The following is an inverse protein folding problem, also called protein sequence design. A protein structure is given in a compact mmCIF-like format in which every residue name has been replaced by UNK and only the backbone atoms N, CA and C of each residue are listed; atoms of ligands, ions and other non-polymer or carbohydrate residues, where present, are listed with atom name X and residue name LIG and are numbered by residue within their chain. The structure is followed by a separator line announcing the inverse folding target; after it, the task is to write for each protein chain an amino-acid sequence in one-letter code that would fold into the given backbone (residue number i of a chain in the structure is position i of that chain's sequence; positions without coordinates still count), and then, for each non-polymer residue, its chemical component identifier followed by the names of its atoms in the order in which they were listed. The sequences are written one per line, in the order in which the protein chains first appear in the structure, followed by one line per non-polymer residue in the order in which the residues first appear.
data_IF_540568101944
#
_entry.id   IF_540568101944
#
_cell.length_a   1.000
_cell.length_b   1.000
_cell.length_c   1.000
_cell.angle_alpha   90.00
_cell.angle_beta   90.00
_cell.angle_gamma   90.00
#
_symmetry.space_group_name_H-M   'P 1'
#
loop_
_entity.id
_entity.type
_entity.pdbx_description
1 polymer ?
#
# COMPACT_ATOMS: atom_id res chain seq x y z
N UNK A 1 -1.07 -44.49 1.23
CA UNK A 1 -2.03 -43.94 0.82
C UNK A 1 -1.27 -42.87 1.33
N UNK A 2 -0.40 -41.90 0.37
CA UNK A 2 0.23 -40.74 0.29
C UNK A 2 -0.26 -39.75 -0.33
N UNK A 3 -0.84 -38.57 0.88
CA UNK A 3 -1.52 -37.47 0.18
C UNK A 3 -1.10 -36.61 -0.71
N UNK A 4 -1.80 -36.57 -1.94
CA UNK A 4 -1.17 -35.37 -3.02
C UNK A 4 -1.41 -34.36 -1.63
N UNK A 5 0.21 -33.34 -2.09
CA UNK A 5 -0.24 -32.35 -1.74
C UNK A 5 -0.41 -31.54 -2.77
N UNK A 6 -1.57 -30.44 -2.84
CA UNK A 6 -2.38 -29.48 -3.62
C UNK A 6 -0.80 -28.48 -3.80
N UNK A 7 -0.56 -28.41 -4.90
CA UNK A 7 0.70 -27.21 -5.04
C UNK A 7 -0.55 -25.95 -4.62
N UNK A 8 -0.03 -25.12 -3.89
CA UNK A 8 -0.57 -23.96 -3.51
C UNK A 8 -0.23 -22.92 -5.09
N UNK A 9 -0.89 -22.39 -5.38
CA UNK A 9 -0.85 -21.28 -6.57
C UNK A 9 0.01 -20.53 -6.16
N UNK A 10 1.48 -20.73 -6.63
CA UNK A 10 2.84 -19.72 -6.44
C UNK A 10 2.42 -18.24 -6.50
N UNK A 11 1.94 -17.14 -5.68
CA UNK A 11 1.82 -15.92 -5.95
C UNK A 11 3.22 -15.55 -6.11
N UNK A 12 3.17 -14.76 -7.27
CA UNK A 12 4.17 -14.13 -7.53
C UNK A 12 4.78 -12.91 -6.73
N UNK A 13 5.91 -12.67 -5.95
CA UNK A 13 6.38 -11.95 -5.05
C UNK A 13 7.10 -11.25 -5.91
N UNK A 14 6.59 -9.53 -5.60
CA UNK A 14 7.97 -8.93 -6.17
C UNK A 14 8.22 -7.80 -5.19
N UNK A 15 9.53 -7.89 -4.81
CA UNK A 15 9.80 -6.47 -3.82
C UNK A 15 10.06 -5.33 -4.36
N UNK A 16 10.17 -4.42 -3.36
CA UNK A 16 10.75 -3.12 -3.76
C UNK A 16 11.26 -2.45 -2.52
N UNK A 17 12.00 -1.41 -3.18
CA UNK A 17 12.81 -0.48 -1.83
C UNK A 17 12.12 1.27 -2.89
N UNK A 18 11.74 1.82 -1.67
CA UNK A 18 11.37 3.40 -1.62
C UNK A 18 12.56 4.19 -1.62
N UNK A 19 13.15 5.19 -2.07
CA UNK A 19 13.53 6.46 -1.93
C UNK A 19 12.74 7.72 -1.86
N UNK A 20 13.19 8.35 -0.84
CA UNK A 20 12.38 10.01 -0.93
C UNK A 20 13.68 10.84 -1.73
N UNK A 21 13.03 11.49 -2.56
CA UNK A 21 13.78 12.26 -3.37
C UNK A 21 14.07 13.86 -3.48
N UNK A 22 14.22 14.64 -3.38
CA UNK A 22 14.64 16.32 -2.76
C UNK A 22 13.26 16.90 -3.21
N UNK A 23 12.64 16.53 -4.40
CA UNK A 23 11.37 17.28 -4.83
C UNK A 23 10.17 16.71 -4.16
N UNK A 24 10.23 15.63 -2.99
CA UNK A 24 9.59 14.80 -2.25
C UNK A 24 8.55 13.58 -3.38
N UNK A 25 8.81 13.33 -4.31
CA UNK A 25 8.86 12.35 -4.67
C UNK A 25 9.53 11.15 -4.60
N UNK A 26 8.51 9.95 -4.59
CA UNK A 26 9.47 8.83 -3.74
C UNK A 26 9.75 7.94 -4.94
N UNK A 27 10.71 7.50 -5.39
CA UNK A 27 11.28 6.59 -6.72
C UNK A 27 11.24 4.92 -5.60
N UNK A 28 10.41 4.48 -6.31
CA UNK A 28 10.24 3.12 -6.32
C UNK A 28 11.18 2.48 -7.39
N UNK A 29 12.01 0.97 -6.59
CA UNK A 29 12.80 0.24 -7.56
C UNK A 29 12.23 -1.03 -6.81
N UNK A 30 12.14 -2.05 -8.27
CA UNK A 30 11.35 -3.26 -7.84
C UNK A 30 12.50 -4.45 -8.59
N UNK A 31 12.45 -5.38 -7.95
CA UNK A 31 12.96 -6.39 -8.00
C UNK A 31 13.29 -7.47 -9.15
N UNK A 32 11.92 -6.90 -10.13
CA UNK A 32 11.92 -7.04 -11.51
C UNK A 32 12.29 -6.20 -12.60
N UNK A 33 13.09 -5.30 -11.80
CA UNK A 33 13.83 -4.27 -12.76
C UNK A 33 13.23 -3.23 -13.29
N UNK A 34 11.75 -3.07 -12.96
CA UNK A 34 10.74 -1.63 -13.10
C UNK A 34 11.03 -0.71 -12.49
N UNK A 35 10.89 0.10 -12.50
CA UNK A 35 10.88 1.88 -11.27
C UNK A 35 9.95 2.48 -11.53
N UNK A 36 9.61 3.13 -10.74
CA UNK A 36 8.37 3.80 -10.91
C UNK A 36 8.42 4.94 -9.48
N UNK A 37 8.69 6.35 -10.05
CA UNK A 37 8.28 7.53 -9.69
C UNK A 37 6.24 8.18 -9.09
N UNK A 38 6.77 8.15 -7.95
CA UNK A 38 5.47 8.57 -7.36
C UNK A 38 5.33 9.39 -6.81
N UNK A 39 4.38 10.62 -6.56
CA UNK A 39 3.86 11.75 -6.00
C UNK A 39 2.28 11.63 -5.34
N UNK A 40 2.42 12.79 -4.14
CA UNK A 40 1.19 13.28 -4.05
C UNK A 40 0.04 13.92 -4.84
N UNK A 41 -1.25 12.88 -5.26
CA UNK A 41 -1.75 13.50 -6.35
C UNK A 41 -3.10 14.36 -6.17
N UNK A 42 -2.76 15.21 -5.34
CA UNK A 42 -3.45 16.45 -4.57
C UNK A 42 -4.95 16.11 -4.38
N UNK A 43 -5.26 14.67 -3.71
CA UNK A 43 -6.61 14.92 -3.47
C UNK A 43 -6.91 14.89 -1.85
N UNK A 44 -8.62 15.51 -1.52
CA UNK A 44 -8.51 15.65 -0.24
C UNK A 44 -7.87 14.51 0.70
N UNK A 45 -7.31 14.62 1.37
CA UNK A 45 -7.33 13.54 2.72
C UNK A 45 -5.77 12.64 1.89
N UNK A 46 -5.05 12.91 0.92
CA UNK A 46 -3.82 12.13 0.76
C UNK A 46 -3.93 11.16 0.32
N UNK A 47 -5.08 10.31 0.04
CA UNK A 47 -5.64 9.12 -0.13
C UNK A 47 -5.21 8.99 -2.13
N UNK A 48 -4.41 9.43 -3.04
CA UNK A 48 -4.74 9.42 -4.13
C UNK A 48 -3.02 9.91 -4.58
N UNK A 49 -2.07 8.65 -5.10
CA UNK A 49 -0.69 8.87 -4.99
C UNK A 49 -1.04 8.93 -6.90
N UNK A 50 -0.45 9.61 -7.58
CA UNK A 50 0.21 9.63 -8.97
C UNK A 50 1.07 8.75 -8.83
N UNK A 51 1.45 8.20 -10.34
CA UNK A 51 3.15 7.12 -10.43
C UNK A 51 3.23 7.27 -11.97
N UNK A 52 4.24 7.06 -12.15
CA UNK A 52 5.09 7.47 -13.93
C UNK A 52 6.19 6.12 -13.66
N UNK A 53 5.76 5.30 -14.69
CA UNK A 53 7.55 4.24 -14.54
C UNK A 53 8.22 4.65 -15.52
N UNK A 54 9.65 3.72 -15.37
CA UNK A 54 10.76 3.55 -16.59
C UNK A 54 10.50 3.14 -17.88
N UNK A 55 9.11 2.69 -18.06
CA UNK A 55 8.52 2.08 -19.63
C UNK A 55 7.44 3.41 -19.98
N UNK A 56 7.13 4.56 -19.42
CA UNK A 56 6.41 5.00 -19.88
C UNK A 56 4.85 4.98 -19.22
N UNK A 57 4.76 4.21 -18.60
CA UNK A 57 3.14 4.12 -18.38
C UNK A 57 2.90 5.38 -17.23
N UNK A 58 1.92 5.52 -17.11
CA UNK A 58 1.90 6.44 -16.19
C UNK A 58 -0.02 6.02 -15.42
N UNK A 59 -0.26 6.56 -14.57
CA UNK A 59 -1.22 6.08 -13.12
C UNK A 59 -1.76 6.71 -11.59
N UNK A 60 -2.56 6.34 -11.43
CA UNK A 60 -3.05 6.58 -9.98
C UNK A 60 -3.21 5.36 -9.21
N UNK A 61 -2.85 5.45 -8.10
CA UNK A 61 -3.26 4.70 -6.96
C UNK A 61 -4.17 5.10 -6.17
N UNK A 62 -5.23 4.88 -5.67
CA UNK A 62 -6.19 5.56 -4.75
C UNK A 62 -6.93 3.86 -3.91
N UNK A 63 -6.57 4.73 -2.74
CA UNK A 63 -6.63 3.87 -1.39
C UNK A 63 -8.51 4.29 -1.34
N UNK A 64 -9.41 4.00 -1.45
CA UNK A 64 -10.71 2.93 -1.08
C UNK A 64 -10.84 2.22 0.13
N UNK A 65 -11.84 2.51 0.77
CA UNK A 65 -11.49 1.98 2.44
C UNK A 65 -10.48 2.17 3.13
N UNK A 66 -10.45 1.29 3.75
CA UNK A 66 -9.42 1.00 5.02
C UNK A 66 -7.80 0.26 4.38
N UNK A 67 -8.65 -0.54 3.11
CA UNK A 67 -7.26 -2.02 2.96
C UNK A 67 -7.44 -2.05 1.55
N UNK A 68 -8.16 -1.55 0.98
CA UNK A 68 -8.62 -1.98 -1.06
C UNK A 68 -8.12 -0.34 -1.76
N UNK A 69 -7.23 -0.76 -2.36
CA UNK A 69 -6.25 0.17 -3.12
C UNK A 69 -6.38 0.09 -4.74
N UNK A 70 -7.01 0.92 -5.38
CA UNK A 70 -7.63 0.75 -6.87
C UNK A 70 -6.27 1.25 -7.82
N UNK A 71 -5.77 0.71 -8.73
CA UNK A 71 -5.08 1.16 -9.51
C UNK A 71 -5.35 1.27 -10.85
N UNK A 72 -5.66 2.66 -11.52
CA UNK A 72 -5.99 3.19 -12.54
C UNK A 72 -4.83 3.58 -13.88
N UNK A 73 -4.51 2.81 -14.64
CA UNK A 73 -3.52 3.07 -15.97
C UNK A 73 -3.81 4.52 -16.56
N UNK A 74 -3.03 5.32 -16.86
CA UNK A 74 -3.54 6.31 -18.35
C UNK A 74 -3.66 5.45 -19.07
N UNK A 75 -3.51 4.69 -19.76
CA UNK A 75 -3.17 4.06 -21.23
C UNK A 75 -5.04 3.40 -21.63
N UNK A 76 -5.53 3.49 -20.24
CA UNK A 76 -7.04 3.23 -20.33
C UNK A 76 -7.20 1.74 -20.20
N UNK A 77 -6.32 0.66 -20.20
CA UNK A 77 -6.57 -0.39 -19.70
C UNK A 77 -7.34 -0.96 -17.97
N UNK A 78 -8.31 -1.96 -17.57
CA UNK A 78 -9.21 -1.71 -16.87
C UNK A 78 -8.24 -1.49 -15.50
N UNK A 79 -8.95 -1.10 -14.45
CA UNK A 79 -8.09 -0.71 -13.01
C UNK A 79 -7.73 -2.09 -12.62
N UNK A 80 -7.16 -2.58 -11.60
CA UNK A 80 -6.27 -3.31 -10.94
C UNK A 80 -6.57 -2.97 -9.62
N UNK A 81 -7.23 -3.61 -8.66
CA UNK A 81 -7.29 -3.40 -7.42
C UNK A 81 -6.69 -4.49 -6.36
N UNK A 82 -5.81 -3.68 -4.94
CA UNK A 82 -5.13 -4.20 -3.91
C UNK A 82 -5.22 -4.36 -2.94
N UNK A 83 -4.77 -5.21 -2.41
CA UNK A 83 -5.37 -5.35 -0.59
C UNK A 83 -4.05 -5.11 0.12
N UNK A 84 -4.44 -3.95 0.76
CA UNK A 84 -3.25 -3.95 1.87
C UNK A 84 -3.27 -4.61 3.23
N UNK A 85 -1.81 -5.52 3.51
CA UNK A 85 -1.88 -6.46 4.38
C UNK A 85 -1.52 -6.13 5.42
N UNK A 86 -0.92 -5.05 5.54
CA UNK A 86 0.17 -4.12 6.62
C UNK A 86 1.42 -4.25 6.36
N UNK A 87 2.25 -3.56 6.74
CA UNK A 87 3.65 -3.48 6.62
C UNK A 87 4.55 -3.41 5.14
N UNK A 88 3.72 -2.88 4.29
CA UNK A 88 4.05 -2.24 2.95
C UNK A 88 4.03 -3.53 1.96
N UNK A 89 2.81 -4.17 2.44
CA UNK A 89 2.44 -5.32 1.87
C UNK A 89 1.24 -5.19 1.04
N UNK A 90 0.89 -5.44 -0.43
CA UNK A 90 0.12 -5.22 -1.30
C UNK A 90 -0.05 -6.75 -2.36
N UNK A 91 -1.57 -7.09 -1.87
CA UNK A 91 -1.44 -8.30 -2.88
C UNK A 91 -2.83 -7.93 -3.91
N UNK A 92 -2.42 -7.92 -5.15
CA UNK A 92 -3.10 -7.48 -6.45
C UNK A 92 -3.56 -8.58 -6.70
N UNK A 93 -5.06 -8.19 -7.59
CA UNK A 93 -6.07 -9.28 -7.93
C UNK A 93 -5.38 -9.31 -9.63
N UNK A 94 -4.51 -9.14 -9.71
CA UNK A 94 -3.80 -10.17 -10.56
C UNK A 94 -3.14 -11.45 -10.12
N UNK A 95 -2.74 -11.73 -8.77
CA UNK A 95 -2.15 -12.62 -7.94
C UNK A 95 -0.83 -11.88 -7.79
N UNK A 96 -0.34 -10.81 -7.96
CA UNK A 96 1.38 -10.56 -7.46
C UNK A 96 1.27 -9.85 -6.02
N UNK A 97 2.06 -10.43 -5.16
CA UNK A 97 2.10 -9.47 -4.02
C UNK A 97 3.26 -8.72 -4.20
N UNK A 98 3.14 -7.37 -3.84
CA UNK A 98 4.12 -6.41 -4.08
C UNK A 98 4.58 -6.40 -2.18
N UNK A 99 6.23 -6.17 -1.99
CA UNK A 99 6.44 -6.34 -0.76
C UNK A 99 7.41 -5.24 -0.80
N UNK A 100 7.43 -3.89 0.38
CA UNK A 100 7.87 -3.14 0.66
C UNK A 100 9.31 -3.98 1.61
N UNK A 101 10.65 -3.25 0.97
CA UNK A 101 11.65 -3.91 1.80
C UNK A 101 12.27 -2.40 1.99
N UNK A 102 12.27 -1.27 2.19
CA UNK A 102 12.88 0.02 2.29
C UNK A 102 13.07 -0.24 4.09
N UNK A 103 14.48 -0.21 4.15
CA UNK A 103 15.22 0.54 5.10
C UNK A 103 15.23 1.84 5.45
N UNK A 104 14.60 1.76 6.25
CA UNK A 104 14.83 3.84 6.59
C UNK A 104 16.17 4.31 7.73
N UNK A 105 17.60 4.85 7.24
CA UNK A 105 18.57 4.52 7.78
C UNK A 105 18.49 5.74 8.62
N UNK A 106 18.19 5.57 9.33
CA UNK A 106 18.28 6.82 10.95
C UNK A 106 18.23 6.40 12.17
N UNK A 107 18.60 6.85 12.93
CA UNK A 107 18.88 6.36 14.45
C UNK A 107 17.72 6.08 15.20
N UNK A 108 16.33 5.83 14.87
CA UNK A 108 14.77 5.24 15.24
C UNK A 108 14.39 4.52 14.27
N UNK A 109 14.95 3.78 13.19
CA UNK A 109 14.75 2.61 12.13
C UNK A 109 13.81 1.79 13.21
N UNK A 110 12.74 1.87 12.92
CA UNK A 110 11.89 0.95 12.71
C UNK A 110 12.35 -0.03 11.34
N UNK A 111 12.89 -0.59 11.25
CA UNK A 111 13.13 -2.08 10.38
C UNK A 111 12.04 -2.59 9.86
N UNK A 112 11.27 -2.04 8.63
CA UNK A 112 10.01 -2.56 8.17
C UNK A 112 10.75 -4.31 7.74
N UNK A 113 11.90 -4.78 8.58
CA UNK A 113 12.34 -6.06 8.21
C UNK A 113 11.99 -6.29 9.01
N UNK A 114 11.60 -8.05 9.36
CA UNK A 114 12.01 -9.06 8.97
C UNK A 114 10.82 -9.55 9.36
N UNK A 115 10.01 -9.46 8.07
CA UNK A 115 9.25 -11.17 7.96
C UNK A 115 10.01 -11.49 6.75
N UNK A 116 11.25 -12.48 7.33
CA UNK A 116 11.38 -13.49 6.43
C UNK A 116 10.21 -14.26 5.42
N UNK A 117 10.82 -14.25 4.18
CA UNK A 117 9.82 -14.88 2.77
C UNK A 117 8.92 -16.46 3.17
N UNK A 118 8.97 -16.49 4.53
CA UNK A 118 8.28 -18.18 4.94
C UNK A 118 7.46 -17.97 6.08
N UNK A 119 7.49 -17.00 7.22
CA UNK A 119 6.69 -16.96 8.10
C UNK A 119 5.00 -16.47 8.09
N UNK A 120 4.80 -15.85 7.47
CA UNK A 120 3.27 -15.21 7.44
C UNK A 120 2.73 -15.10 5.80
N UNK A 121 3.04 -16.93 4.85
CA UNK A 121 2.27 -17.23 4.15
C UNK A 121 0.54 -17.89 4.83
N UNK A 122 0.51 -17.93 5.72
CA UNK A 122 -0.41 -18.68 6.86
C UNK A 122 -1.61 -17.76 7.32
N UNK A 123 -1.57 -16.67 7.40
CA UNK A 123 -2.88 -15.17 7.48
C UNK A 123 -3.60 -15.19 6.43
N UNK A 124 -4.59 -15.73 6.31
CA UNK A 124 -5.20 -15.67 5.19
C UNK A 124 -5.63 -14.41 3.96
N UNK A 125 -4.71 -13.96 3.24
CA UNK A 125 -4.53 -13.20 2.59
C UNK A 125 -5.78 -12.80 1.56
N UNK A 126 -6.48 -12.61 1.58
CA UNK A 126 -8.04 -12.78 1.05
C UNK A 126 -7.81 -12.27 -0.34
N UNK A 127 -8.00 -12.61 -1.54
CA UNK A 127 -7.92 -12.10 -2.49
C UNK A 127 -8.87 -10.75 -2.94
N UNK A 128 -8.35 -9.68 -3.13
CA UNK A 128 -8.70 -8.37 -3.57
C UNK A 128 -9.61 -8.44 -4.45
N UNK A 129 -10.62 -7.61 -4.52
CA UNK A 129 -11.74 -8.22 -5.91
C UNK A 129 -11.37 -8.08 -6.94
N UNK A 130 -11.85 -8.38 -7.96
CA UNK A 130 -11.24 -8.54 -9.42
C UNK A 130 -12.27 -7.09 -10.16
N UNK A 131 -13.22 -6.76 -9.79
CA UNK A 131 -13.71 -5.51 -10.38
C UNK A 131 -14.36 -5.04 -9.00
N UNK A 132 -15.43 -3.97 -9.03
CA UNK A 132 -15.76 -3.06 -7.85
C UNK A 132 -16.55 -2.26 -9.04
N UNK A 133 -17.82 -1.73 -8.50
CA UNK A 133 -18.44 -0.97 -9.41
C UNK A 133 -18.32 0.34 -9.02
N UNK A 134 -18.64 1.43 -10.06
CA UNK A 134 -18.40 2.83 -9.61
C UNK A 134 -19.19 3.00 -7.97
N UNK A 135 -20.26 2.66 -7.78
CA UNK A 135 -21.03 2.70 -6.36
C UNK A 135 -20.53 2.08 -5.24
N UNK A 136 -19.95 1.08 -5.90
CA UNK A 136 -19.02 0.19 -4.50
C UNK A 136 -17.86 0.87 -4.07
N UNK A 137 -17.03 1.32 -5.14
CA UNK A 137 -15.85 2.11 -4.94
C UNK A 137 -16.19 3.62 -3.95
N UNK A 138 -17.97 4.56 -4.65
CA UNK A 138 -18.03 5.60 -3.69
C UNK A 138 -18.37 5.15 -2.62
N UNK A 139 -19.00 3.92 -2.22
CA UNK A 139 -19.45 3.35 -0.80
C UNK A 139 -18.19 3.26 0.16
N UNK A 140 -17.14 2.95 -0.23
CA UNK A 140 -15.79 2.51 0.47
C UNK A 140 -14.90 3.90 0.57
N UNK A 141 -15.12 4.68 -0.57
CA UNK A 141 -14.98 6.73 0.05
C UNK A 141 -15.37 6.93 1.57
N UNK A 142 -16.46 6.60 1.16
CA UNK A 142 -17.24 7.34 2.00
C UNK A 142 -17.07 6.44 3.34
N UNK A 143 -16.61 5.55 3.41
CA UNK A 143 -16.68 4.74 5.07
C UNK A 143 -15.36 5.15 5.44
N UNK A 144 -14.44 5.44 4.47
CA UNK A 144 -12.88 5.76 4.74
C UNK A 144 -13.00 7.29 5.17
N UNK A 145 -14.25 8.28 5.01
CA UNK A 145 -13.85 9.62 5.09
C UNK A 145 -14.66 9.65 6.53
N UNK A 146 -15.99 8.69 6.87
CA UNK A 146 -16.60 8.74 8.62
C UNK A 146 -15.70 7.76 8.98
N UNK A 147 -14.80 7.47 9.29
CA UNK A 147 -14.15 6.53 10.08
C UNK A 147 -12.52 7.34 9.76
N UNK A 148 -12.41 8.23 9.67
CA UNK A 148 -11.58 9.68 9.98
C UNK A 148 -11.84 10.61 10.82
N UNK A 149 -13.63 10.80 10.68
CA UNK A 149 -14.36 12.22 11.33
C UNK A 149 -14.48 11.39 12.75
N UNK A 150 -14.10 9.98 13.50
CA UNK A 150 -14.75 9.21 14.73
C UNK A 150 -13.72 9.45 15.80
N UNK A 151 -12.86 10.20 15.72
CA UNK A 151 -11.49 10.12 16.46
C UNK A 151 -11.51 10.48 17.86
N UNK A 152 -12.06 10.30 18.62
CA UNK A 152 -12.25 10.51 20.39
C UNK A 152 -12.76 9.49 21.17
N UNK A 153 -11.89 8.60 21.42
CA UNK A 153 -12.13 7.81 22.57
C UNK A 153 -10.73 6.79 22.65
N UNK A 154 -10.26 6.40 24.00
CA UNK A 154 -9.46 5.95 24.42
C UNK A 154 -9.98 4.29 24.19
N UNK A 155 -9.08 3.64 23.98
CA UNK A 155 -8.88 2.43 23.93
C UNK A 155 -8.09 1.13 23.29
N UNK A 156 -6.94 1.21 24.67
CA UNK A 156 -5.91 0.29 24.18
C UNK A 156 -6.01 -1.27 23.42
N UNK A 157 -5.12 -1.29 22.86
CA UNK A 157 -5.14 -2.52 22.19
C UNK A 157 -4.43 -2.51 20.62
N UNK A 158 -2.74 -3.45 20.84
CA UNK A 158 -1.85 -3.21 19.75
C UNK A 158 -2.18 -4.35 18.78
N UNK A 159 -2.47 -3.28 17.43
CA UNK A 159 -1.75 -4.03 16.16
C UNK A 159 -0.89 -3.41 14.99
N UNK A 160 0.44 -3.66 15.40
CA UNK A 160 1.42 -3.71 13.86
C UNK A 160 1.06 -2.24 12.97
N UNK A 161 2.00 -1.15 13.09
CA UNK A 161 2.70 -0.63 12.08
C UNK A 161 1.98 -0.32 11.07
N UNK A 162 0.93 0.56 10.62
CA UNK A 162 0.77 0.70 9.52
C UNK A 162 1.80 2.06 8.73
N UNK A 163 2.05 1.42 7.46
CA UNK A 163 3.28 2.26 7.33
C UNK A 163 2.13 3.73 6.68
N UNK A 164 2.82 5.13 6.79
CA UNK A 164 1.88 6.32 6.38
C UNK A 164 2.29 6.11 5.35
N UNK A 165 0.64 6.54 5.02
CA UNK A 165 -0.17 6.84 3.88
C UNK A 165 -0.48 8.41 3.77
N UNK A 166 -0.47 8.95 4.54
CA UNK A 166 -0.04 10.64 4.76
C UNK A 166 0.27 11.29 6.23
N UNK A 167 1.34 11.19 6.31
CA UNK A 167 1.75 12.55 7.42
C UNK A 167 2.99 13.11 7.44
N UNK A 168 3.59 13.56 5.97
CA UNK A 168 4.61 14.84 5.69
C UNK A 168 4.48 16.17 6.31
N UNK A 169 4.67 15.87 7.53
CA UNK A 169 4.51 17.31 8.20
C UNK A 169 3.29 17.80 9.63
N UNK A 170 3.49 17.04 10.19
CA UNK A 170 2.63 17.68 11.76
C UNK A 170 3.74 17.97 12.51
N UNK A 171 4.17 19.29 12.15
CA UNK A 171 4.79 20.49 12.86
C UNK A 171 3.86 20.67 14.04
N UNK A 172 3.66 20.09 15.20
CA UNK A 172 2.94 20.37 16.02
C UNK A 172 4.03 21.67 17.08
N UNK A 173 3.68 22.82 16.47
CA UNK A 173 5.11 23.89 17.23
C UNK A 173 3.86 23.96 18.84
N UNK A 174 3.86 23.52 20.17
CA UNK A 174 4.08 23.74 21.15
C UNK A 174 4.24 22.81 21.77
N UNK A 175 5.49 23.71 22.79
CA UNK A 175 5.31 23.95 24.01
C UNK A 175 7.01 24.90 24.37
N UNK A 176 6.49 25.91 25.04
CA UNK A 176 7.14 26.48 26.55
C UNK A 176 8.45 26.68 27.08
N UNK A 177 9.13 27.64 27.05
CA UNK A 177 10.41 27.69 27.23
C UNK A 177 11.19 29.45 27.41
#
# INVERSE_FOLDING_TARGET
MRGTAVPQPQRREITYTDELLADRTVHRRYSDGRQEWRGTGGGAGGRVVTWRDDRGLVGTDELLGQRIVKRVYGDGRPAVYGREAGYGRTLWSDGVLTVNRTSFGGRLGTVLGAVTAGALVGAALTMPPTFLSPEEEEELRRQAEASASGGGGDAGGGDGGYGDWGDGSGDSDDDFG
#
